data_IF_581229874977
#
_entry.id   IF_581229874977
#
_cell.length_a   1.000
_cell.length_b   1.000
_cell.length_c   1.000
_cell.angle_alpha   90.00
_cell.angle_beta   90.00
_cell.angle_gamma   90.00
#
_symmetry.space_group_name_H-M   'P 1'
#
loop_
_entity.id
_entity.type
_entity.pdbx_description
1 polymer ?
#
# COMPACT_ATOMS: atom_id res chain seq x y z
N UNK A 1 8.57 -0.80 4.78
CA UNK A 1 9.81 -0.31 5.12
C UNK A 1 11.04 -1.58 5.37
N UNK A 2 12.13 -1.47 5.24
CA UNK A 2 12.86 -2.78 5.16
C UNK A 2 13.72 -2.73 6.76
N UNK A 3 13.47 -4.08 7.72
CA UNK A 3 13.94 -3.64 9.12
C UNK A 3 15.54 -3.92 8.91
N UNK A 4 15.87 -4.82 8.31
CA UNK A 4 17.15 -4.77 8.32
C UNK A 4 18.81 -3.74 8.10
N UNK A 5 17.79 -2.86 7.19
CA UNK A 5 18.58 -1.62 6.92
C UNK A 5 18.14 -0.50 7.20
N UNK A 6 17.10 -0.55 7.85
CA UNK A 6 16.48 0.73 8.13
C UNK A 6 15.93 1.92 7.16
N UNK A 7 15.60 1.46 6.58
CA UNK A 7 14.97 2.03 5.12
C UNK A 7 13.47 2.10 4.77
N UNK A 8 13.08 2.92 4.36
CA UNK A 8 12.21 3.00 3.65
C UNK A 8 12.04 2.83 2.03
N UNK A 9 10.92 2.37 1.69
CA UNK A 9 10.84 2.05 -0.05
C UNK A 9 9.64 3.24 -0.23
N UNK A 10 9.79 3.50 -1.20
CA UNK A 10 8.11 4.14 -2.13
C UNK A 10 8.43 3.97 -3.49
N UNK A 11 7.18 3.83 -3.81
CA UNK A 11 7.14 3.84 -5.31
C UNK A 11 5.91 4.92 -6.04
N UNK A 12 6.17 5.96 -6.91
CA UNK A 12 5.11 6.60 -7.19
C UNK A 12 4.58 6.00 -8.62
N UNK A 13 3.43 6.33 -8.89
CA UNK A 13 2.75 6.48 -10.25
C UNK A 13 3.41 6.73 -11.91
N UNK A 14 4.64 7.12 -11.55
CA UNK A 14 5.87 7.37 -12.67
C UNK A 14 6.25 6.35 -12.86
N UNK A 15 6.51 5.09 -11.95
CA UNK A 15 7.51 3.95 -11.87
C UNK A 15 8.97 4.26 -11.38
N UNK A 16 8.91 5.41 -10.55
CA UNK A 16 9.99 5.29 -9.82
C UNK A 16 9.87 4.93 -8.30
N UNK A 17 11.18 4.19 -7.83
CA UNK A 17 11.86 3.44 -6.91
C UNK A 17 12.28 4.83 -6.03
N UNK A 18 12.06 4.68 -4.55
CA UNK A 18 12.87 5.94 -3.75
C UNK A 18 13.04 5.00 -2.19
N UNK A 19 14.29 5.24 -1.91
CA UNK A 19 14.87 4.73 -0.53
C UNK A 19 15.02 5.73 0.01
N UNK A 20 14.71 5.85 1.61
CA UNK A 20 15.09 7.20 2.44
C UNK A 20 15.06 6.34 3.77
N UNK A 21 15.77 7.52 4.57
CA UNK A 21 16.04 6.72 5.80
C UNK A 21 14.98 8.03 6.61
N UNK A 22 14.21 7.41 7.53
CA UNK A 22 13.48 8.23 8.49
C UNK A 22 14.36 8.40 9.20
N UNK A 23 14.16 9.86 10.05
CA UNK A 23 15.08 10.32 10.82
C UNK A 23 13.55 10.78 11.97
N UNK A 24 13.84 10.44 13.11
CA UNK A 24 13.27 10.97 14.22
C UNK A 24 14.26 11.88 14.91
N UNK A 25 13.86 12.95 15.88
CA UNK A 25 14.43 13.70 17.35
C UNK A 25 13.69 13.27 18.18
N UNK A 26 13.73 12.34 19.38
CA UNK A 26 13.24 11.90 20.36
C UNK A 26 12.60 10.95 19.89
N UNK A 27 11.16 10.51 19.76
CA UNK A 27 10.36 10.08 19.27
C UNK A 27 9.49 10.49 18.39
N UNK A 28 9.52 11.98 17.77
CA UNK A 28 9.41 12.76 17.11
C UNK A 28 9.84 12.49 15.49
N UNK A 29 8.95 12.19 14.33
CA UNK A 29 9.52 12.33 12.98
C UNK A 29 9.70 13.69 12.92
N UNK A 30 11.25 13.75 12.53
CA UNK A 30 11.65 14.77 11.67
C UNK A 30 12.03 15.09 10.26
N UNK A 31 12.40 13.99 9.84
CA UNK A 31 12.15 13.77 8.34
C UNK A 31 12.57 12.67 7.69
N UNK A 32 13.19 13.12 6.55
CA UNK A 32 13.43 11.66 5.50
C UNK A 32 15.14 11.97 4.90
N UNK A 33 15.84 11.39 5.22
CA UNK A 33 16.95 11.60 4.67
C UNK A 33 17.13 10.65 2.85
N UNK A 34 17.33 11.37 2.30
CA UNK A 34 17.32 10.63 0.65
C UNK A 34 18.51 9.38 0.67
N UNK A 35 18.45 8.40 0.22
CA UNK A 35 19.79 7.50 -0.11
C UNK A 35 19.89 7.53 -1.38
N UNK A 36 18.45 6.85 -2.24
CA UNK A 36 19.00 6.85 -3.52
C UNK A 36 17.41 7.05 -4.63
N UNK A 37 16.76 6.87 -5.43
CA UNK A 37 16.55 6.85 -6.60
C UNK A 37 16.28 6.20 -7.73
N UNK A 38 15.91 5.21 -8.26
CA UNK A 38 16.30 4.43 -9.23
C UNK A 38 14.42 4.22 -10.38
N UNK A 39 14.54 4.25 -11.44
CA UNK A 39 13.57 3.76 -12.65
C UNK A 39 13.00 2.31 -11.81
N UNK A 40 11.84 1.75 -12.14
CA UNK A 40 11.78 0.64 -12.47
C UNK A 40 11.73 0.65 -14.10
N UNK A 41 12.07 -0.84 -14.13
CA UNK A 41 13.04 -1.44 -15.63
C UNK A 41 11.80 -2.60 -16.05
N UNK A 42 11.69 -2.93 -17.28
CA UNK A 42 11.15 -4.07 -17.29
C UNK A 42 12.19 -5.09 -17.49
N UNK A 43 12.07 -6.54 -17.84
CA UNK A 43 13.00 -7.57 -17.63
C UNK A 43 14.44 -7.59 -19.13
N UNK A 44 13.84 -6.32 -20.05
CA UNK A 44 15.06 -6.20 -21.44
C UNK A 44 15.74 -5.20 -20.81
N UNK A 45 15.21 -4.29 -19.24
CA UNK A 45 16.52 -3.33 -18.76
C UNK A 45 15.63 -2.05 -19.32
N UNK A 46 14.53 -1.78 -20.04
CA UNK A 46 13.49 -0.52 -20.51
C UNK A 46 12.88 0.02 -19.48
N UNK A 47 13.60 1.37 -18.97
CA UNK A 47 12.74 2.12 -18.15
C UNK A 47 11.42 1.78 -18.55
N UNK A 48 10.08 1.68 -17.44
CA UNK A 48 8.81 1.89 -17.27
C UNK A 48 8.32 3.30 -17.91
N UNK A 49 7.34 3.17 -18.72
CA UNK A 49 6.90 4.12 -19.14
C UNK A 49 5.53 4.41 -19.41
N UNK A 50 4.47 5.73 -19.28
CA UNK A 50 3.46 5.98 -18.96
C UNK A 50 2.27 4.78 -18.50
N UNK A 51 1.53 4.06 -19.04
CA UNK A 51 0.74 2.98 -18.03
C UNK A 51 1.13 1.88 -18.06
N UNK A 52 2.20 1.57 -18.03
CA UNK A 52 3.19 0.50 -17.52
C UNK A 52 4.04 0.58 -16.55
N UNK A 53 3.98 2.35 -16.19
CA UNK A 53 4.96 2.68 -15.04
C UNK A 53 3.72 2.77 -13.72
N UNK A 54 2.34 3.02 -13.82
CA UNK A 54 1.43 3.20 -13.20
C UNK A 54 1.63 2.38 -11.95
N UNK A 55 2.57 2.51 -10.79
CA UNK A 55 2.82 2.08 -9.78
C UNK A 55 2.28 2.25 -8.35
N UNK A 56 1.37 1.27 -7.93
CA UNK A 56 0.40 1.76 -6.67
C UNK A 56 0.78 1.16 -5.17
N UNK A 57 0.67 -0.36 -5.07
CA UNK A 57 1.70 -0.61 -3.94
C UNK A 57 2.90 -1.51 -3.80
N UNK A 58 3.22 -1.48 -3.08
CA UNK A 58 4.29 -2.01 -2.42
C UNK A 58 4.89 -3.29 -1.37
N UNK A 59 5.41 -4.23 -1.62
CA UNK A 59 5.84 -5.21 -0.53
C UNK A 59 7.02 -5.87 -0.69
N UNK A 60 7.55 -5.64 0.55
CA UNK A 60 9.24 -6.41 0.49
C UNK A 60 8.82 -7.77 1.04
N UNK A 61 10.47 -8.52 0.58
CA UNK A 61 10.67 -9.98 0.86
C UNK A 61 12.02 -9.74 1.04
N UNK A 62 12.40 -10.86 2.42
CA UNK A 62 13.64 -10.97 2.71
C UNK A 62 14.27 -9.71 3.45
N UNK A 63 13.30 -8.60 3.89
CA UNK A 63 13.13 -7.46 4.84
C UNK A 63 13.77 -7.55 5.85
N UNK A 64 13.48 -8.44 6.56
CA UNK A 64 13.90 -8.68 8.28
C UNK A 64 14.70 -10.00 8.31
N UNK A 65 15.48 -10.74 7.47
CA UNK A 65 16.21 -12.02 7.53
C UNK A 65 17.65 -11.77 8.16
N UNK A 66 18.20 -11.06 8.67
CA UNK A 66 19.51 -10.33 8.86
C UNK A 66 20.23 -10.23 8.14
N UNK A 67 19.93 -10.03 6.32
CA UNK A 67 21.35 -10.11 5.95
C UNK A 67 20.67 -8.68 4.43
N UNK A 68 21.29 -7.85 4.31
CA UNK A 68 21.67 -7.13 3.77
C UNK A 68 21.69 -7.58 2.04
N UNK A 69 20.68 -6.56 1.30
CA UNK A 69 21.47 -6.74 -0.02
C UNK A 69 20.33 -7.73 -1.05
N UNK A 70 19.79 -8.51 -0.30
CA UNK A 70 18.92 -9.38 -0.89
C UNK A 70 17.32 -9.18 -0.63
N UNK A 71 17.02 -8.01 -0.03
CA UNK A 71 15.75 -7.39 -0.18
C UNK A 71 15.25 -7.70 -2.12
N UNK A 72 14.01 -8.00 -1.77
CA UNK A 72 13.14 -8.23 -2.80
C UNK A 72 11.63 -7.12 -2.67
N UNK A 73 11.67 -6.62 -3.89
CA UNK A 73 10.03 -6.09 -4.02
C UNK A 73 8.85 -6.13 -4.82
N UNK A 74 7.94 -6.43 -4.16
CA UNK A 74 6.94 -7.07 -5.17
C UNK A 74 6.16 -5.62 -5.03
N UNK A 75 5.81 -5.36 -6.52
CA UNK A 75 5.35 -3.65 -6.97
C UNK A 75 3.74 -4.44 -7.88
N UNK A 76 2.67 -3.77 -7.21
CA UNK A 76 1.70 -3.76 -8.15
C UNK A 76 1.59 -2.71 -9.26
N UNK A 77 0.59 -3.07 -10.48
CA UNK A 77 0.63 -1.61 -11.12
C UNK A 77 -0.87 -1.44 -11.09
N UNK A 78 -1.41 -0.69 -11.92
CA UNK A 78 -2.40 -0.19 -11.85
C UNK A 78 -2.53 -0.32 -13.54
N UNK A 79 -3.80 0.46 -14.45
CA UNK A 79 -4.14 0.57 -15.77
C UNK A 79 -3.90 -0.88 -16.81
N UNK A 80 -2.61 -1.24 -16.21
CA UNK A 80 -2.33 -2.76 -17.01
C UNK A 80 -2.17 -3.60 -15.33
N UNK A 81 -3.04 -4.07 -15.19
CA UNK A 81 -2.88 -4.33 -13.85
C UNK A 81 -2.54 -5.92 -13.73
N UNK A 82 -1.26 -6.08 -13.01
CA UNK A 82 0.00 -6.53 -12.81
C UNK A 82 0.91 -6.51 -11.35
N UNK A 83 1.49 -8.21 -11.49
CA UNK A 83 2.74 -7.61 -10.20
C UNK A 83 3.55 -7.76 -10.96
N UNK A 84 4.50 -7.57 -10.60
CA UNK A 84 6.51 -7.35 -11.07
C UNK A 84 7.00 -7.45 -10.12
N UNK A 85 8.07 -8.43 -9.96
CA UNK A 85 9.40 -8.11 -8.90
C UNK A 85 10.80 -7.97 -9.62
N UNK A 86 10.96 -6.77 -8.27
CA UNK A 86 12.23 -6.02 -8.37
C UNK A 86 13.33 -6.39 -7.64
N UNK A 87 14.39 -5.92 -8.15
CA UNK A 87 15.80 -5.51 -6.49
C UNK A 87 15.68 -3.96 -6.30
N UNK A 88 16.04 -3.35 -5.22
CA UNK A 88 15.83 -2.56 -4.86
C UNK A 88 16.67 -1.32 -5.99
N UNK A 89 17.19 -1.57 -7.07
CA UNK A 89 17.84 -0.92 -7.82
C UNK A 89 16.90 -0.85 -8.97
N UNK A 90 15.86 -0.83 -8.98
CA UNK A 90 14.55 -0.70 -10.33
C UNK A 90 14.78 -1.94 -11.02
N UNK A 91 16.37 -2.87 -10.98
CA UNK A 91 15.98 -3.72 -12.28
C UNK A 91 14.37 -5.43 -11.53
N UNK A 92 14.08 -5.42 -12.55
CA UNK A 92 12.96 -6.45 -12.66
C UNK A 92 13.55 -7.63 -12.47
N UNK A 93 13.11 -8.37 -11.77
CA UNK A 93 13.49 -10.17 -11.27
C UNK A 93 12.96 -11.26 -12.12
N UNK A 94 11.86 -11.29 -12.65
CA UNK A 94 11.21 -11.75 -13.67
C UNK A 94 9.74 -11.07 -14.58
N UNK A 95 9.19 -11.78 -15.35
CA UNK A 95 7.86 -11.62 -16.56
C UNK A 95 6.77 -11.42 -15.07
N UNK A 96 6.07 -10.16 -15.10
CA UNK A 96 4.88 -10.22 -14.59
C UNK A 96 3.89 -10.89 -14.50
N UNK A 97 3.19 -11.07 -13.17
CA UNK A 97 2.43 -11.93 -13.25
C UNK A 97 0.55 -10.85 -13.14
N UNK A 98 0.32 -11.79 -13.95
CA UNK A 98 -1.66 -10.84 -13.84
C UNK A 98 -2.68 -11.71 -13.45
N UNK A 99 -2.91 -11.23 -12.10
CA UNK A 99 -3.73 -12.13 -10.65
C UNK A 99 -5.37 -12.27 -11.59
N UNK A 100 -5.89 -13.65 -11.66
CA UNK A 100 -7.24 -13.52 -12.53
C UNK A 100 -8.31 -12.71 -11.46
N UNK A 101 -8.09 -12.97 -10.32
CA UNK A 101 -9.06 -12.10 -9.23
C UNK A 101 -8.66 -10.47 -9.27
N UNK A 102 -8.12 -9.91 -10.09
CA UNK A 102 -7.99 -8.33 -10.08
C UNK A 102 -8.98 -8.27 -11.92
N UNK A 103 -9.34 -9.14 -12.70
CA UNK A 103 -10.21 -9.33 -13.94
C UNK A 103 -11.41 -8.60 -13.26
N UNK A 104 -11.75 -7.48 -14.56
CA UNK A 104 -12.96 -6.73 -14.11
C UNK A 104 -12.80 -5.86 -12.71
N UNK A 105 -12.10 -5.31 -12.25
CA UNK A 105 -11.57 -4.06 -11.53
C UNK A 105 -11.10 -2.94 -12.59
N UNK A 106 -11.77 -1.75 -12.34
CA UNK A 106 -11.43 -0.80 -13.64
C UNK A 106 -10.09 -0.57 -14.03
N UNK A 107 -10.21 0.45 -14.95
CA UNK A 107 -8.59 0.59 -15.31
C UNK A 107 -7.91 1.76 -14.41
N UNK A 108 -8.62 2.31 -13.74
CA UNK A 108 -8.29 3.43 -12.82
C UNK A 108 -8.54 2.94 -11.29
N UNK A 109 -8.58 1.37 -11.06
CA UNK A 109 -8.94 1.32 -9.50
C UNK A 109 -8.54 -0.46 -9.07
N UNK A 110 -7.46 -0.08 -9.17
CA UNK A 110 -6.60 -2.12 -9.12
C UNK A 110 -6.59 -2.81 -8.05
N UNK A 111 -4.72 -3.18 -7.81
CA UNK A 111 -4.36 -3.64 -6.76
C UNK A 111 -3.42 -2.34 -5.99
N UNK A 112 -4.63 -1.45 -5.09
CA UNK A 112 -3.73 -0.38 -4.24
C UNK A 112 -3.23 -1.05 -2.74
N UNK A 113 -3.37 -2.15 -2.51
CA UNK A 113 -2.63 -2.41 -1.09
C UNK A 113 -2.56 -4.03 -1.47
N UNK A 114 -1.66 -3.96 -0.57
CA UNK A 114 -0.61 -5.18 -0.86
C UNK A 114 0.17 -4.74 0.22
N UNK A 115 0.62 -6.90 0.80
CA UNK A 115 1.05 -7.00 2.18
C UNK A 115 1.55 -8.75 2.24
N UNK A 116 2.55 -8.78 3.11
CA UNK A 116 2.33 -10.50 3.29
C UNK A 116 2.55 -10.65 4.05
N UNK A 117 1.37 -11.51 4.41
CA UNK A 117 0.95 -11.97 5.55
C UNK A 117 1.96 -13.34 5.86
N UNK A 118 2.25 -13.98 7.01
CA UNK A 118 3.01 -15.06 7.82
C UNK A 118 2.52 -16.41 7.28
N UNK A 119 1.06 -16.58 7.20
CA UNK A 119 0.27 -17.57 7.09
C UNK A 119 0.06 -17.79 5.39
N UNK A 120 -0.98 -16.75 5.27
CA UNK A 120 -1.24 -16.92 3.75
C UNK A 120 0.13 -16.09 2.36
N UNK A 121 1.01 -16.10 2.68
CA UNK A 121 1.73 -15.48 1.37
C UNK A 121 1.33 -13.80 1.40
N UNK A 122 1.74 -13.54 0.30
CA UNK A 122 1.51 -12.06 -0.41
C UNK A 122 -0.59 -12.03 -0.71
N UNK A 123 -0.83 -10.93 0.38
CA UNK A 123 -2.04 -10.73 0.02
C UNK A 123 -1.85 -9.44 -0.47
N UNK A 124 -3.79 -9.11 -1.15
CA UNK A 124 -3.49 -8.13 -1.95
C UNK A 124 -5.25 -7.66 -2.22
N UNK A 125 -5.04 -6.28 -2.03
CA UNK A 125 -6.70 -5.70 -2.20
C UNK A 125 -6.91 -5.08 -2.82
N UNK A 126 -8.21 -5.13 -3.84
CA UNK A 126 -8.48 -3.87 -4.92
C UNK A 126 -9.25 -2.96 -4.07
N UNK A 127 -8.90 -1.54 -4.26
CA UNK A 127 -9.38 -0.27 -3.98
C UNK A 127 -10.48 -0.36 -4.06
N UNK A 128 -11.26 -0.57 -4.93
CA UNK A 128 -12.99 -0.16 -4.96
C UNK A 128 -13.52 -2.01 -5.43
N UNK A 129 -14.69 -1.80 -5.11
CA UNK A 129 -16.18 -3.28 -5.83
C UNK A 129 -15.39 -3.30 -6.83
N UNK A 130 -15.10 -4.62 -7.56
CA UNK A 130 -14.90 -4.98 -8.90
C UNK A 130 -16.16 -5.09 -9.62
N UNK A 131 -16.65 -4.93 -10.74
CA UNK A 131 -18.03 -4.83 -11.30
C UNK A 131 -19.01 -6.52 -11.22
N UNK A 132 -20.05 -5.84 -10.38
CA UNK A 132 -21.20 -6.75 -9.91
C UNK A 132 -21.04 -7.34 -8.77
N UNK A 133 -19.83 -6.67 -7.63
CA UNK A 133 -19.80 -6.69 -6.04
C UNK A 133 -20.46 -5.47 -5.65
N UNK A 134 -21.33 -5.46 -4.48
CA UNK A 134 -22.15 -4.30 -3.69
C UNK A 134 -21.13 -3.43 -3.54
N UNK A 135 -21.46 -2.13 -3.73
CA UNK A 135 -20.73 -0.98 -3.46
C UNK A 135 -20.15 -0.56 -2.43
N UNK A 136 -20.17 -1.29 -0.93
CA UNK A 136 -19.60 -1.16 0.01
C UNK A 136 -18.41 -2.36 -0.04
N UNK A 137 -18.34 -3.23 -0.89
CA UNK A 137 -17.19 -4.57 -0.75
C UNK A 137 -16.28 -4.57 -1.58
N UNK A 138 -15.03 -4.74 -1.10
CA UNK A 138 -13.78 -4.96 -1.71
C UNK A 138 -13.65 -6.57 -1.92
N UNK A 139 -12.46 -6.71 -2.37
CA UNK A 139 -11.84 -8.24 -2.49
C UNK A 139 -10.15 -7.59 -1.42
N UNK A 140 -9.78 -8.96 -0.74
CA UNK A 140 -8.45 -9.56 -0.37
C UNK A 140 -8.41 -10.72 -1.05
N UNK A 141 -7.26 -11.17 -1.38
CA UNK A 141 -6.76 -12.17 -2.37
C UNK A 141 -5.47 -12.45 -2.14
N UNK A 142 -4.81 -14.08 -2.38
CA UNK A 142 -4.25 -14.02 -2.64
C UNK A 142 -3.51 -14.62 -3.88
N UNK A 143 -2.44 -14.62 -4.21
CA UNK A 143 -2.29 -15.16 -6.20
C UNK A 143 -2.04 -16.63 -5.92
N UNK A 144 -2.63 -17.24 -5.04
CA UNK A 144 -3.63 -18.89 -5.31
C UNK A 144 -5.01 -18.81 -5.15
N UNK A 145 -5.62 -19.30 -4.41
CA UNK A 145 -7.49 -19.41 -4.66
C UNK A 145 -7.88 -18.68 -3.48
N UNK A 146 -7.36 -18.30 -2.24
CA UNK A 146 -7.84 -17.70 -1.49
C UNK A 146 -8.17 -16.13 -1.51
N UNK A 147 -9.63 -15.95 -1.43
CA UNK A 147 -10.36 -14.86 -1.20
C UNK A 147 -11.44 -14.34 -0.30
N UNK A 148 -11.25 -13.30 -0.22
CA UNK A 148 -12.36 -12.78 1.12
C UNK A 148 -12.65 -11.46 0.80
N UNK A 149 -14.04 -11.27 1.47
CA UNK A 149 -14.69 -10.03 1.02
C UNK A 149 -14.30 -8.97 2.49
N UNK A 150 -14.00 -8.05 1.96
CA UNK A 150 -13.82 -6.99 2.14
C UNK A 150 -14.38 -5.89 2.69
N UNK A 151 -15.40 -5.83 3.72
CA UNK A 151 -16.38 -4.33 3.48
C UNK A 151 -15.85 -3.04 3.82
N UNK A 152 -16.11 -2.38 3.21
CA UNK A 152 -15.38 -0.88 3.53
C UNK A 152 -15.94 -0.66 4.21
N UNK A 153 -15.29 0.98 4.93
CA UNK A 153 -15.64 1.44 5.97
C UNK A 153 -16.77 2.39 6.22
N UNK A 154 -17.89 2.57 6.67
CA UNK A 154 -19.05 3.25 6.92
C UNK A 154 -19.53 4.90 6.07
N UNK A 155 -17.95 5.40 6.11
CA UNK A 155 -18.15 6.81 4.99
C UNK A 155 -18.48 6.45 3.60
N UNK A 156 -19.39 7.14 2.95
CA UNK A 156 -19.50 7.01 2.15
C UNK A 156 -18.20 7.73 0.85
N UNK A 157 -18.14 6.41 -0.25
CA UNK A 157 -16.60 6.61 -0.81
C UNK A 157 -15.24 6.23 -0.28
N UNK A 158 -15.54 5.17 0.86
CA UNK A 158 -14.44 4.44 1.15
C UNK A 158 -13.54 3.70 0.34
N UNK A 159 -12.39 3.62 -0.18
CA UNK A 159 -11.68 2.46 -0.55
C UNK A 159 -10.57 2.11 0.06
N UNK A 160 -10.13 1.33 -0.09
CA UNK A 160 -8.91 0.45 0.51
C UNK A 160 -7.25 1.00 -0.34
N UNK A 161 -6.52 1.36 0.56
CA UNK A 161 -5.54 2.54 -0.13
C UNK A 161 -4.43 1.72 -0.06
N UNK A 162 -4.18 0.77 1.06
CA UNK A 162 -2.84 0.09 1.28
C UNK A 162 -3.69 -0.54 2.80
N UNK A 163 -2.34 -1.97 2.50
CA UNK A 163 -1.72 -2.74 3.78
C UNK A 163 -0.86 -2.37 4.37
N UNK A 164 -1.10 -3.39 5.56
CA UNK A 164 0.47 -3.85 5.66
C UNK A 164 0.35 -4.51 7.19
N UNK A 165 1.42 -5.46 7.67
CA UNK A 165 1.31 -6.84 8.34
C UNK A 165 2.01 -6.35 9.83
N UNK A 166 0.82 -6.63 11.11
CA UNK A 166 0.76 -6.53 12.00
C UNK A 166 0.95 -7.80 12.86
N UNK A 167 2.38 -8.74 12.80
CA UNK A 167 1.95 -9.86 13.01
C UNK A 167 1.06 -11.20 12.42
N UNK A 168 0.27 -11.80 12.69
CA UNK A 168 -0.72 -12.41 12.68
C UNK A 168 -2.56 -11.76 11.56
N UNK A 169 -1.76 -10.53 12.15
CA UNK A 169 -2.94 -9.44 11.71
C UNK A 169 -2.73 -8.44 10.33
N UNK A 170 -3.86 -7.79 9.48
CA UNK A 170 -3.32 -6.60 8.84
C UNK A 170 -3.87 -5.50 9.19
N UNK A 171 -3.08 -4.72 8.99
CA UNK A 171 -3.72 -3.31 9.01
C UNK A 171 -3.76 -2.91 7.97
N UNK A 172 -5.08 -2.02 7.84
CA UNK A 172 -5.89 -1.71 6.07
C UNK A 172 -5.77 -0.01 6.65
N UNK A 173 -5.43 0.13 5.38
CA UNK A 173 -5.79 2.32 5.41
C UNK A 173 -6.92 2.11 4.05
N UNK A 174 -7.80 2.98 4.73
CA UNK A 174 -9.12 3.37 3.95
C UNK A 174 -9.39 4.89 3.97
N UNK A 175 -9.37 5.23 3.01
CA UNK A 175 -9.85 6.71 2.45
C UNK A 175 -11.31 7.07 1.78
N UNK A 176 -11.75 7.78 2.42
CA UNK A 176 -13.83 7.78 2.04
C UNK A 176 -13.40 9.74 1.25
N UNK A 177 -13.23 9.59 -0.08
CA UNK A 177 -13.66 11.06 -0.49
C UNK A 177 -15.10 11.23 -1.39
N UNK A 178 -16.34 11.54 -0.56
CA UNK A 178 -17.18 12.36 -1.29
C UNK A 178 -18.05 13.52 -1.16
N UNK A 179 -17.02 14.28 -1.88
CA UNK A 179 -17.53 15.97 -1.94
C UNK A 179 -18.74 15.91 -1.94
N UNK A 180 -19.60 17.09 -1.03
CA UNK A 180 -19.23 18.08 -0.24
C UNK A 180 -18.77 17.44 1.29
N UNK A 181 -18.71 16.08 1.35
CA UNK A 181 -18.72 15.53 2.98
C UNK A 181 -16.97 15.87 2.90
N UNK A 182 -16.74 15.84 4.51
CA UNK A 182 -14.88 15.41 5.04
C UNK A 182 -14.61 14.74 4.52
N UNK A 183 -13.28 14.32 4.03
CA UNK A 183 -12.47 13.47 3.81
C UNK A 183 -12.09 13.28 5.45
N UNK A 184 -11.99 11.61 4.91
CA UNK A 184 -11.83 10.48 6.42
C UNK A 184 -10.80 9.47 5.81
N UNK A 185 -10.34 9.83 6.64
CA UNK A 185 -8.60 8.38 6.93
C UNK A 185 -9.44 6.83 7.80
N UNK A 186 -9.08 6.21 7.54
CA UNK A 186 -9.77 4.93 8.52
C UNK A 186 -8.35 3.95 8.24
N UNK A 187 -8.29 3.71 9.63
CA UNK A 187 -7.25 2.48 10.29
C UNK A 187 -7.65 1.53 10.39
N UNK A 188 -7.89 0.48 10.20
CA UNK A 188 -9.05 -1.13 10.56
C UNK A 188 -7.63 -2.09 10.93
N UNK A 189 -8.08 -2.97 11.86
CA UNK A 189 -7.57 -4.27 11.87
C UNK A 189 -7.62 -5.26 11.02
N UNK A 190 -7.43 -6.00 10.50
CA UNK A 190 -8.31 -7.49 9.95
C UNK A 190 -7.51 -8.86 10.41
N UNK A 191 -8.61 -9.75 11.04
CA UNK A 191 -7.96 -10.67 10.98
C UNK A 191 -8.48 -11.58 10.00
N UNK A 192 -7.81 -12.23 9.43
CA UNK A 192 -7.97 -13.27 8.27
C UNK A 192 -7.98 -14.71 8.95
N UNK A 193 -8.80 -14.94 8.75
CA UNK A 193 -9.88 -16.91 8.60
C UNK A 193 -9.52 -17.81 7.63
N UNK A 194 -9.99 -18.98 7.65
CA UNK A 194 -10.05 -19.62 6.45
C UNK A 194 -11.27 -18.91 5.98
N UNK A 195 -11.06 -18.72 4.09
CA UNK A 195 -11.80 -17.99 3.46
C UNK A 195 -13.68 -18.44 3.54
N UNK A 196 -14.29 -17.58 3.46
CA UNK A 196 -14.30 -16.12 3.32
C UNK A 196 -14.23 -15.27 4.57
N UNK A 197 -14.08 -16.03 5.73
CA UNK A 197 -14.10 -15.17 6.93
C UNK A 197 -13.13 -14.59 7.51
N UNK A 198 -12.87 -13.22 7.79
CA UNK A 198 -12.42 -12.19 8.22
C UNK A 198 -13.04 -11.52 9.65
N UNK A 199 -12.61 -10.89 10.26
CA UNK A 199 -12.55 -10.14 11.22
C UNK A 199 -12.05 -8.68 11.43
N UNK A 200 -13.03 -7.84 11.16
CA UNK A 200 -12.20 -6.65 11.47
C UNK A 200 -12.75 -5.00 12.54
N UNK A 201 -11.66 -4.43 13.12
CA UNK A 201 -11.73 -3.61 13.75
C UNK A 201 -11.16 -2.33 13.57
N UNK A 202 -12.37 -1.40 13.83
CA UNK A 202 -11.61 0.21 13.04
C UNK A 202 -10.79 0.62 14.77
N UNK A 203 -9.29 0.60 14.39
CA UNK A 203 -8.69 1.06 15.36
C UNK A 203 -8.44 2.58 15.16
N UNK A 204 -8.89 3.29 14.58
CA UNK A 204 -9.05 4.88 14.40
C UNK A 204 -9.77 5.48 12.87
N UNK A 205 -9.55 6.33 13.37
CA UNK A 205 -10.80 7.48 12.30
C UNK A 205 -10.71 8.67 12.57
N UNK A 206 -9.59 9.51 11.35
CA UNK A 206 -9.64 10.88 11.14
C UNK A 206 -10.34 11.56 10.25
N UNK A 207 -11.17 12.61 10.86
CA UNK A 207 -11.66 13.46 9.33
C UNK A 207 -11.25 14.97 9.20
N UNK A 208 -11.32 15.44 8.47
CA UNK A 208 -10.72 16.90 8.46
C UNK A 208 -11.89 17.97 8.43
N UNK A 209 -13.24 17.75 8.38
CA UNK A 209 -14.32 17.94 9.44
C UNK A 209 -13.71 18.31 10.49
N UNK A 210 -13.39 17.37 11.49
CA UNK A 210 -12.84 17.80 13.25
C UNK A 210 -11.48 18.35 13.06
N UNK A 211 -10.84 19.36 12.14
CA UNK A 211 -9.94 19.62 12.72
C UNK A 211 -8.29 19.25 11.83
N UNK A 212 -8.72 17.98 11.52
CA UNK A 212 -7.40 17.00 10.96
C UNK A 212 -7.40 17.91 9.67
N UNK A 213 -5.72 17.97 9.34
CA UNK A 213 -5.22 18.07 8.34
C UNK A 213 -4.62 16.49 7.58
N UNK A 214 -5.68 16.34 6.71
CA UNK A 214 -6.00 14.97 5.98
C UNK A 214 -5.29 15.49 4.78
N UNK A 215 -4.82 14.42 3.83
CA UNK A 215 -5.14 14.78 2.69
C UNK A 215 -4.73 12.99 1.69
N UNK A 216 -4.52 13.12 0.51
CA UNK A 216 -4.90 12.07 -0.07
C UNK A 216 -3.78 10.32 0.22
N UNK A 217 -4.39 9.97 1.82
CA UNK A 217 -3.46 8.82 1.98
C UNK A 217 -3.65 7.69 1.63
N UNK A 218 -2.21 7.01 1.09
CA UNK A 218 -2.15 6.29 0.27
C UNK A 218 -0.85 5.40 0.60
N UNK A 219 0.12 5.38 1.09
CA UNK A 219 1.37 4.90 1.80
C UNK A 219 0.99 4.53 3.15
N UNK A 220 0.85 3.32 3.83
CA UNK A 220 0.72 2.66 4.87
C UNK A 220 2.09 1.94 4.79
N UNK A 221 2.90 1.95 6.45
CA UNK A 221 3.87 0.57 6.39
C UNK A 221 3.99 0.55 8.12
N UNK A 222 4.57 -0.02 8.95
CA UNK A 222 4.79 -0.53 9.98
C UNK A 222 6.14 -0.67 10.18
N UNK A 223 6.88 0.45 11.23
CA UNK A 223 7.72 -0.05 11.62
C UNK A 223 8.48 -1.01 12.29
N UNK A 224 9.83 -1.27 12.91
CA UNK A 224 10.13 -2.67 13.39
C UNK A 224 9.61 -2.35 14.83
N UNK A 225 9.84 -0.65 15.80
CA UNK A 225 9.30 -0.59 17.16
C UNK A 225 7.86 -0.48 17.05
N UNK A 226 6.93 -0.48 16.08
CA UNK A 226 5.57 -0.77 15.89
C UNK A 226 5.19 0.56 15.74
N UNK A 227 5.83 1.30 15.10
CA UNK A 227 5.12 2.80 14.76
C UNK A 227 4.88 2.55 13.36
N UNK A 228 3.65 3.51 12.84
CA UNK A 228 2.97 3.60 11.46
C UNK A 228 3.56 4.73 10.99
N UNK A 229 4.19 4.63 9.80
CA UNK A 229 3.98 5.75 8.54
C UNK A 229 3.71 5.93 7.60
N UNK A 230 2.15 6.84 7.58
CA UNK A 230 1.42 7.22 6.60
C UNK A 230 1.86 8.14 5.29
N UNK A 231 1.68 7.90 4.29
CA UNK A 231 1.99 8.53 3.18
C UNK A 231 0.36 9.52 2.42
N UNK A 232 0.77 10.35 1.95
CA UNK A 232 0.16 11.22 1.19
C UNK A 232 0.23 11.18 -0.25
N UNK A 233 -0.46 10.60 -1.43
CA UNK A 233 -0.18 11.18 -2.65
C UNK A 233 -0.47 12.92 -3.04
N UNK A 234 0.07 13.35 -3.35
CA UNK A 234 -0.44 14.78 -3.96
C UNK A 234 -1.08 15.19 -5.29
N UNK A 235 -0.89 13.87 -5.92
CA UNK A 235 -1.53 13.89 -7.69
C UNK A 235 -0.43 14.46 -8.75
N UNK A 236 0.05 15.41 -8.15
CA UNK A 236 0.77 16.63 -9.06
C UNK A 236 0.08 17.34 -8.94
N UNK A 237 -1.05 17.78 -8.38
CA UNK A 237 -1.97 19.09 -7.62
C UNK A 237 -1.69 19.97 -6.99
N UNK A 238 -1.81 21.16 -7.29
CA UNK A 238 -1.37 22.15 -6.35
C UNK A 238 -2.03 22.72 -5.08
N UNK A 239 -2.82 21.55 -5.06
CA UNK A 239 -4.06 21.33 -3.82
C UNK A 239 -3.73 20.28 -2.81
N UNK A 240 -2.72 19.34 -3.33
CA UNK A 240 -2.90 18.03 -2.25
C UNK A 240 -1.19 18.67 -2.09
N UNK A 241 -1.09 17.45 -0.83
CA UNK A 241 0.25 18.18 -0.61
C UNK A 241 1.02 16.28 0.09
N UNK A 242 1.95 16.36 -0.30
CA UNK A 242 3.00 15.22 -0.09
C UNK A 242 2.83 14.86 1.68
N UNK A 243 2.11 14.39 2.51
CA UNK A 243 2.16 14.56 3.42
C UNK A 243 3.31 12.95 4.41
N UNK A 244 3.93 13.39 5.45
CA UNK A 244 4.40 12.08 6.25
C UNK A 244 3.95 12.03 7.31
N UNK A 245 3.21 10.81 8.32
CA UNK A 245 2.44 11.39 9.44
C UNK A 245 3.12 9.78 10.17
N UNK A 246 3.14 9.91 11.31
CA UNK A 246 3.71 8.82 12.20
C UNK A 246 3.05 8.71 13.01
N UNK A 247 2.07 7.73 13.75
CA UNK A 247 1.50 7.37 14.28
C UNK A 247 1.61 6.27 15.15
N UNK A 248 2.13 6.50 16.82
CA UNK A 248 2.56 4.88 17.64
C UNK A 248 0.81 4.73 17.78
N UNK A 249 1.06 3.76 17.75
CA UNK A 249 -0.65 2.46 18.30
C UNK A 249 -0.35 2.64 19.99
N UNK A 250 -1.29 2.74 20.83
CA UNK A 250 -1.48 2.65 22.30
C UNK A 250 -1.79 1.42 22.57
#
# INVERSE_FOLDING_TARGET
WEGDAGLLHMVSDRGWLHRTRPRFEAEHLSGLSPIDSHRLRDTDGTPLEGSAADAESLSLRHDTNGKLGDTELWVSFERDHRLQRFRPDGTSLAAPIRPEQATGAAANKGMEAMTRHPEHGLVLGLESPPRGVAPKETRLFTLGDQEWRYPLAAPTGSALTELTADGNDLLALERAFAPPAPLVISLRRIRLGEPPELDIETLASFSSGDGWWLDNMEGLTRLSDGRLLLLSDDNASPLQRSLLVCLRPR
#
